data_IF_275129332972
#
_entry.id   IF_275129332972
#
_cell.length_a   1.000
_cell.length_b   1.000
_cell.length_c   1.000
_cell.angle_alpha   90.00
_cell.angle_beta   90.00
_cell.angle_gamma   90.00
#
_symmetry.space_group_name_H-M   'P 1'
#
loop_
_entity.id
_entity.type
_entity.pdbx_description
1 polymer ?
#
# COMPACT_ATOMS: atom_id res chain seq x y z
N UNK A 1 -5.40 -14.46 -18.64
CA UNK A 1 -4.58 -15.05 -17.88
C UNK A 1 -4.23 -15.87 -16.58
N UNK A 2 -3.80 -17.00 -16.41
CA UNK A 2 -4.42 -17.79 -14.96
C UNK A 2 -3.73 -16.99 -14.03
N UNK A 3 -4.56 -16.69 -12.56
CA UNK A 3 -4.32 -15.97 -11.46
C UNK A 3 -2.75 -16.59 -11.49
N UNK A 4 -1.79 -15.80 -11.26
CA UNK A 4 -0.52 -16.13 -10.92
C UNK A 4 -0.16 -15.47 -9.32
N UNK A 5 -1.02 -15.15 -8.72
CA UNK A 5 -0.82 -15.01 -7.32
C UNK A 5 -1.79 -16.37 -6.47
N UNK A 6 -0.92 -16.23 -5.64
CA UNK A 6 -1.39 -17.21 -4.06
C UNK A 6 -2.93 -17.08 -3.98
N UNK A 7 -2.92 -15.31 -3.21
CA UNK A 7 -4.46 -14.85 -2.72
C UNK A 7 -4.54 -14.14 -4.17
N UNK A 8 -5.90 -13.72 -4.20
CA UNK A 8 -6.16 -12.57 -5.06
C UNK A 8 -6.11 -11.05 -4.72
N UNK A 9 -5.65 -10.04 -5.58
CA UNK A 9 -5.63 -8.82 -5.11
C UNK A 9 -6.87 -7.97 -4.63
N UNK A 10 -6.46 -7.17 -3.78
CA UNK A 10 -7.73 -6.31 -3.62
C UNK A 10 -8.70 -5.92 -4.69
N UNK A 11 -9.78 -6.27 -5.12
CA UNK A 11 -10.44 -5.37 -5.95
C UNK A 11 -10.69 -4.28 -5.77
N UNK A 12 -10.08 -3.15 -6.73
CA UNK A 12 -10.37 -1.51 -5.97
C UNK A 12 -11.15 -0.88 -7.14
N UNK A 13 -12.41 -1.40 -8.12
CA UNK A 13 -13.44 -0.93 -9.08
C UNK A 13 -14.27 -0.67 -8.18
N UNK A 14 -14.25 1.01 -8.44
CA UNK A 14 -15.54 1.78 -8.12
C UNK A 14 -14.90 2.40 -6.12
N UNK A 15 -14.05 2.32 -6.06
CA UNK A 15 -12.98 2.86 -5.46
C UNK A 15 -12.05 4.26 -5.48
N UNK A 16 -11.66 5.38 -4.72
CA UNK A 16 -11.06 6.65 -5.04
C UNK A 16 -10.35 5.82 -5.89
N UNK A 17 -9.71 4.98 -6.05
CA UNK A 17 -8.26 4.89 -7.18
C UNK A 17 -8.71 4.53 -9.16
N UNK A 18 -9.86 5.01 -9.44
CA UNK A 18 -10.66 5.15 -10.15
C UNK A 18 -10.45 6.41 -10.51
N UNK A 19 -10.09 7.47 -9.81
CA UNK A 19 -9.73 8.35 -9.87
C UNK A 19 -7.67 8.73 -10.44
N UNK A 20 -7.67 7.35 -10.24
CA UNK A 20 -5.55 7.46 -10.99
C UNK A 20 -5.73 6.90 -12.03
N UNK A 21 -5.21 6.89 -12.84
CA UNK A 21 -4.74 5.96 -14.35
C UNK A 21 -3.74 4.77 -13.94
N UNK A 22 -3.99 3.53 -13.70
CA UNK A 22 -3.18 2.07 -13.48
C UNK A 22 -2.01 2.40 -15.20
N UNK A 23 -1.07 3.09 -14.45
CA UNK A 23 0.52 2.92 -15.11
C UNK A 23 0.72 1.13 -15.37
N UNK A 24 0.51 0.52 -14.42
CA UNK A 24 1.40 -0.86 -14.70
C UNK A 24 0.97 -1.91 -13.13
N UNK A 25 1.23 -3.13 -13.44
CA UNK A 25 1.47 -4.10 -12.27
C UNK A 25 2.84 -4.93 -12.04
N UNK A 26 3.51 -5.35 -10.95
CA UNK A 26 4.40 -6.33 -10.89
C UNK A 26 4.34 -7.23 -9.85
N UNK A 27 4.75 -8.61 -10.07
CA UNK A 27 4.49 -9.53 -9.54
C UNK A 27 5.99 -9.43 -8.70
N UNK A 28 6.28 -10.12 -7.34
CA UNK A 28 7.00 -9.89 -6.48
C UNK A 28 6.55 -11.29 -4.63
N UNK A 29 7.39 -10.92 -4.44
CA UNK A 29 7.87 -11.97 -2.84
C UNK A 29 8.02 -13.21 -3.55
N UNK A 30 7.67 -14.35 -2.59
CA UNK A 30 8.36 -15.59 -3.29
C UNK A 30 7.08 -16.51 -3.63
N UNK A 31 8.01 -16.97 -4.73
CA UNK A 31 7.25 -17.90 -5.57
C UNK A 31 6.92 -19.92 -4.83
N UNK A 32 5.18 -19.75 -4.61
CA UNK A 32 4.94 -20.64 -4.18
C UNK A 32 4.05 -21.46 -5.26
N UNK A 33 4.83 -22.69 -5.56
CA UNK A 33 4.27 -23.64 -6.50
C UNK A 33 3.77 -22.69 -7.96
N UNK A 34 4.53 -22.21 -8.34
CA UNK A 34 4.43 -21.19 -9.93
C UNK A 34 3.18 -20.10 -9.41
N UNK A 35 3.14 -19.67 -8.11
CA UNK A 35 2.43 -18.30 -7.95
C UNK A 35 3.51 -17.25 -7.11
N UNK A 36 3.03 -16.09 -7.16
CA UNK A 36 3.87 -15.01 -6.49
C UNK A 36 2.55 -14.86 -5.15
N UNK A 37 3.34 -14.26 -4.05
CA UNK A 37 3.31 -13.90 -3.03
C UNK A 37 2.51 -12.36 -2.71
N UNK A 38 3.21 -11.59 -3.77
CA UNK A 38 3.12 -10.25 -3.65
C UNK A 38 2.45 -9.45 -5.10
N UNK A 39 1.52 -8.74 -5.23
CA UNK A 39 1.31 -7.69 -5.53
C UNK A 39 2.06 -6.02 -5.77
N UNK A 40 2.63 -5.54 -6.84
CA UNK A 40 2.47 -4.06 -6.80
C UNK A 40 2.11 -3.28 -7.54
N UNK A 41 0.71 -2.53 -7.78
CA UNK A 41 0.06 -1.80 -8.26
C UNK A 41 0.55 -0.19 -8.45
N UNK A 42 1.10 0.60 -10.19
CA UNK A 42 1.54 1.32 -9.66
C UNK A 42 0.14 2.32 -10.49
N UNK A 43 -0.12 4.03 -9.86
CA UNK A 43 -1.32 4.62 -10.12
C UNK A 43 -0.62 6.02 -10.53
N UNK A 44 -0.95 6.47 -11.38
CA UNK A 44 -1.03 8.12 -11.52
C UNK A 44 -1.93 8.83 -10.98
N UNK A 45 -1.97 9.93 -9.78
CA UNK A 45 -2.94 10.84 -9.21
C UNK A 45 -2.29 12.22 -10.03
N UNK A 46 -3.39 13.17 -10.09
CA UNK A 46 -2.97 14.27 -10.26
C UNK A 46 -2.76 15.17 -8.84
N UNK A 47 -2.89 14.43 -8.10
CA UNK A 47 -2.73 15.35 -6.34
C UNK A 47 -1.83 14.46 -5.71
N UNK A 48 -1.43 13.56 -5.98
CA UNK A 48 -0.50 12.64 -5.67
C UNK A 48 0.49 12.46 -6.36
N UNK A 49 0.97 12.43 -7.69
CA UNK A 49 1.55 11.71 -8.36
C UNK A 49 1.79 10.21 -8.82
N UNK A 50 2.86 10.04 -8.51
CA UNK A 50 3.15 7.98 -8.87
C UNK A 50 2.36 7.62 -7.63
N UNK A 51 2.02 6.86 -6.99
CA UNK A 51 1.44 5.89 -6.37
C UNK A 51 1.63 4.40 -6.35
N UNK A 52 2.27 4.08 -5.12
CA UNK A 52 2.75 2.53 -5.71
C UNK A 52 1.51 1.70 -4.50
N UNK A 53 0.37 0.94 -4.50
CA UNK A 53 0.02 -0.21 -3.78
C UNK A 53 0.61 -1.23 -3.74
N UNK A 54 1.12 -1.90 -2.43
CA UNK A 54 1.84 -2.70 -2.65
C UNK A 54 1.02 -3.82 -1.07
N UNK A 55 0.69 -5.03 -1.93
CA UNK A 55 -0.01 -6.22 -1.58
C UNK A 55 0.92 -7.40 -0.86
N UNK A 56 0.84 -7.97 0.10
CA UNK A 56 1.98 -9.28 0.10
C UNK A 56 1.11 -10.18 1.28
N UNK A 57 1.00 -11.63 0.79
CA UNK A 57 0.44 -12.29 1.60
C UNK A 57 1.82 -12.90 2.83
N UNK A 58 1.95 -12.29 3.41
CA UNK A 58 2.85 -12.80 4.88
C UNK A 58 2.90 -14.03 5.17
N UNK A 59 1.55 -14.44 5.17
CA UNK A 59 1.27 -15.65 5.41
C UNK A 59 1.78 -16.83 4.82
N UNK A 60 1.80 -16.74 3.79
CA UNK A 60 2.33 -17.98 3.05
C UNK A 60 3.60 -17.90 2.65
N UNK A 61 4.55 -16.62 2.82
CA UNK A 61 5.32 -16.40 2.87
C UNK A 61 6.31 -16.58 4.16
N UNK A 62 5.38 -17.33 5.26
CA UNK A 62 5.67 -17.97 6.14
C UNK A 62 6.87 -16.39 7.41
N UNK A 63 5.97 -15.20 6.70
CA UNK A 63 7.14 -13.96 7.01
C UNK A 63 5.84 -13.83 8.61
N UNK A 64 6.30 -12.43 9.19
CA UNK A 64 5.54 -12.01 10.48
C UNK A 64 5.54 -10.85 10.61
N UNK A 65 4.66 -10.10 10.24
CA UNK A 65 4.57 -8.24 10.83
C UNK A 65 4.87 -8.43 12.63
N UNK A 66 5.49 -6.80 12.64
CA UNK A 66 6.03 -6.63 14.35
C UNK A 66 6.00 -5.49 14.04
N UNK A 67 5.04 -4.48 14.84
CA UNK A 67 5.62 -3.24 14.08
C UNK A 67 5.59 -2.50 15.73
N UNK A 68 6.01 -1.29 16.32
CA UNK A 68 6.86 -1.10 17.58
C UNK A 68 5.66 0.22 17.74
N UNK A 69 5.17 -0.10 18.99
CA UNK A 69 4.01 0.99 19.63
C UNK A 69 3.83 2.32 19.14
N UNK A 70 5.06 2.60 19.32
CA UNK A 70 5.40 4.33 18.69
C UNK A 70 5.23 4.92 17.39
N UNK A 71 5.28 3.29 16.47
CA UNK A 71 5.24 3.60 15.27
C UNK A 71 3.45 3.42 14.61
N UNK A 72 2.63 3.03 15.50
CA UNK A 72 1.36 3.39 14.96
C UNK A 72 0.52 4.45 15.69
N UNK A 73 0.34 5.46 14.38
CA UNK A 73 -0.13 6.73 14.51
C UNK A 73 -1.63 7.15 13.67
N UNK A 74 -2.24 6.26 13.13
CA UNK A 74 -3.21 5.96 12.01
C UNK A 74 -4.01 4.83 12.33
N UNK A 75 -5.26 5.28 11.64
CA UNK A 75 -6.19 3.92 11.74
C UNK A 75 -6.29 3.65 10.47
N UNK A 76 -6.48 2.61 9.82
CA UNK A 76 -7.40 2.26 8.18
C UNK A 76 -8.54 1.06 8.76
N UNK A 77 -9.76 1.80 8.67
CA UNK A 77 -11.24 0.96 9.11
C UNK A 77 -10.96 0.09 10.39
N UNK A 78 -10.06 0.34 11.65
CA UNK A 78 -10.35 0.04 12.78
C UNK A 78 -9.12 -0.76 12.93
N UNK A 79 -8.63 -0.72 11.74
CA UNK A 79 -6.62 -1.58 11.76
C UNK A 79 -5.74 -0.31 12.08
N UNK A 80 -4.70 -0.89 13.53
CA UNK A 80 -3.90 0.08 13.48
C UNK A 80 -2.93 0.33 12.37
N UNK A 81 -2.41 1.66 12.03
CA UNK A 81 -1.66 1.85 10.75
C UNK A 81 -0.91 2.87 11.18
N UNK A 82 0.52 2.78 10.72
CA UNK A 82 1.86 3.78 10.41
C UNK A 82 1.41 4.39 9.47
N UNK A 83 1.16 5.70 9.55
CA UNK A 83 2.03 7.04 8.47
C UNK A 83 3.27 7.24 8.80
N UNK A 84 4.07 7.60 8.10
CA UNK A 84 5.36 8.19 7.59
C UNK A 84 5.92 9.15 6.83
N UNK A 85 6.74 9.66 6.73
CA UNK A 85 7.53 10.63 5.57
C UNK A 85 8.92 10.78 5.46
N UNK A 86 9.64 9.80 4.47
CA UNK A 86 10.68 9.59 4.61
C UNK A 86 11.45 10.70 3.63
N UNK A 87 12.46 11.26 3.99
CA UNK A 87 12.89 12.59 3.30
C UNK A 87 14.52 12.43 3.30
N UNK A 88 14.95 12.53 2.33
CA UNK A 88 16.20 12.28 1.59
C UNK A 88 17.19 13.81 2.24
N UNK A 89 18.25 13.78 2.09
CA UNK A 89 19.24 14.85 2.12
C UNK A 89 19.54 15.88 0.88
N UNK A 90 18.85 15.11 0.08
CA UNK A 90 18.18 15.88 -1.18
C UNK A 90 16.99 16.80 -1.00
N UNK A 91 16.15 16.68 -0.04
CA UNK A 91 15.28 17.36 0.21
C UNK A 91 13.87 16.10 -1.05
N UNK A 92 14.23 14.89 -1.28
CA UNK A 92 13.06 14.43 -1.70
C UNK A 92 12.84 13.32 -0.73
N UNK A 93 11.29 13.31 -1.22
CA UNK A 93 10.38 12.39 -0.07
C UNK A 93 9.54 11.64 -0.60
N UNK A 94 8.81 10.29 -0.07
CA UNK A 94 8.17 9.39 0.10
C UNK A 94 7.94 9.46 1.46
N UNK A 95 5.94 9.28 1.38
CA UNK A 95 4.99 9.74 2.02
C UNK A 95 4.12 8.20 1.88
N UNK A 96 3.87 7.48 3.21
CA UNK A 96 3.80 6.05 3.01
C UNK A 96 2.46 6.13 4.28
N UNK A 97 1.48 4.99 3.98
CA UNK A 97 0.71 4.30 4.83
C UNK A 97 0.98 2.87 4.78
N UNK A 98 1.25 2.21 5.87
CA UNK A 98 1.28 0.94 6.50
C UNK A 98 0.19 0.90 7.37
N UNK A 99 0.16 -1.01 7.14
CA UNK A 99 -1.24 -1.37 7.95
C UNK A 99 -1.42 -2.91 7.73
N UNK A 100 -1.46 -3.97 8.48
CA UNK A 100 -1.71 -5.24 8.14
C UNK A 100 -2.68 -6.10 8.83
N UNK A 101 -3.50 -6.52 8.02
CA UNK A 101 -4.57 -7.34 8.63
C UNK A 101 -4.24 -8.74 8.94
N UNK A 102 -4.96 -9.82 8.92
CA UNK A 102 -4.88 -10.92 9.70
C UNK A 102 -3.96 -11.71 8.48
N UNK A 103 -4.37 -11.60 7.30
CA UNK A 103 -3.69 -11.97 6.23
C UNK A 103 -3.16 -11.51 5.02
N UNK A 104 -2.89 -10.03 5.27
CA UNK A 104 -2.11 -9.25 4.01
C UNK A 104 -1.46 -8.03 4.93
N UNK A 105 -0.33 -7.64 4.57
CA UNK A 105 0.22 -6.67 4.78
C UNK A 105 -0.22 -5.52 3.36
N UNK A 106 -0.72 -4.20 3.69
CA UNK A 106 -0.74 -3.17 2.40
C UNK A 106 0.72 -1.95 2.98
N UNK A 107 0.75 -1.45 1.83
CA UNK A 107 1.71 -0.42 1.85
C UNK A 107 1.03 0.71 0.60
N UNK A 108 0.99 1.73 1.23
CA UNK A 108 0.87 2.71 0.14
C UNK A 108 2.08 3.93 -0.11
N UNK A 109 2.24 3.69 -1.20
CA UNK A 109 3.33 4.70 -1.38
C UNK A 109 3.62 5.78 -2.47
N UNK A 110 3.56 7.12 -1.77
CA UNK A 110 3.46 8.19 -2.55
C UNK A 110 5.10 9.09 -2.44
N UNK A 111 5.25 9.51 -3.88
CA UNK A 111 6.45 10.24 -4.02
C UNK A 111 5.93 12.00 -4.00
N UNK A 112 5.28 12.05 -2.84
CA UNK A 112 4.93 13.90 -2.64
C UNK A 112 5.34 13.53 -1.02
N UNK A 113 5.96 14.74 -0.42
CA UNK A 113 6.24 15.11 0.88
C UNK A 113 4.87 15.57 1.57
N UNK A 114 4.29 14.65 2.10
CA UNK A 114 3.67 15.15 3.17
C UNK A 114 3.92 15.65 4.09
N UNK A 115 5.04 15.59 4.95
CA UNK A 115 5.55 16.36 6.22
C UNK A 115 4.97 17.96 5.58
N UNK A 116 5.33 18.57 4.18
CA UNK A 116 4.85 19.60 4.17
C UNK A 116 3.44 20.18 3.51
N UNK A 117 2.75 18.88 3.52
CA UNK A 117 1.19 19.13 2.49
C UNK A 117 0.70 18.23 3.40
N UNK A 118 -0.72 18.28 4.69
CA UNK A 118 -1.34 17.37 5.27
C UNK A 118 -2.01 16.57 3.87
N UNK A 119 -2.51 17.56 3.00
CA UNK A 119 -3.17 16.92 1.86
C UNK A 119 -3.08 15.45 1.60
N UNK A 120 -1.56 15.30 1.64
CA UNK A 120 -1.31 13.96 0.84
C UNK A 120 -1.35 12.69 1.89
N UNK A 121 -1.06 13.24 2.87
CA UNK A 121 -1.64 12.22 4.66
C UNK A 121 -2.81 11.77 4.12
N UNK A 122 -3.87 12.89 4.44
CA UNK A 122 -5.26 12.76 4.61
C UNK A 122 -6.00 11.79 2.70
N UNK A 123 -5.22 12.46 1.38
CA UNK A 123 -5.65 11.31 0.43
C UNK A 123 -4.90 10.02 0.34
N UNK A 124 -3.66 10.27 1.11
CA UNK A 124 -3.23 8.35 1.36
C UNK A 124 -4.06 7.78 2.23
N UNK A 125 -4.92 8.01 3.01
CA UNK A 125 -5.76 7.44 4.41
C UNK A 125 -6.85 7.07 3.43
N UNK A 126 -7.62 8.45 2.21
CA UNK A 126 -8.84 7.99 2.26
C UNK A 126 -8.60 6.86 1.04
N UNK A 127 -7.23 6.86 0.36
CA UNK A 127 -6.99 5.75 -0.25
C UNK A 127 -6.97 4.09 0.18
N UNK A 128 -6.63 4.11 1.62
CA UNK A 128 -6.13 3.12 2.31
C UNK A 128 -7.34 2.58 2.88
N UNK A 129 -7.94 3.30 3.18
CA UNK A 129 -9.60 3.47 4.07
C UNK A 129 -10.64 2.67 2.88
N UNK A 130 -10.32 2.79 1.35
CA UNK A 130 -11.19 2.25 0.61
C UNK A 130 -10.95 1.15 -0.16
N UNK A 131 -9.57 0.43 0.63
CA UNK A 131 -8.81 -0.96 -0.01
C UNK A 131 -9.85 -1.69 0.88
N UNK A 132 -10.99 -3.02 -0.31
CA UNK A 132 -11.34 -3.49 0.55
C UNK A 132 -10.15 -4.48 1.91
N UNK A 133 -11.44 -5.01 3.01
CA UNK A 133 -10.48 -5.80 3.84
C UNK A 133 -10.54 -7.10 3.43
N UNK A 134 -10.05 -8.18 3.54
CA UNK A 134 -9.38 -9.36 3.16
C UNK A 134 -10.22 -10.77 3.78
#
# INVERSE_FOLDING_TARGET
AANQLVKEPANLEGTPFDDGELLGANLGGSNHDGKWTDISRFYKFDDLGVVKLKEVDFITSRGRIQVTEELINEDVNGIPATYLVNVSNSGAAVSLVFWATDSKEYTLYAEKNGAKDEGVKQRLLELARSIPAD
#
